data_IF_378320099741
#
_entry.id   IF_378320099741
#
_cell.length_a   1.000
_cell.length_b   1.000
_cell.length_c   1.000
_cell.angle_alpha   90.00
_cell.angle_beta   90.00
_cell.angle_gamma   90.00
#
_symmetry.space_group_name_H-M   'P 1'
#
loop_
_entity.id
_entity.type
_entity.pdbx_description
1 polymer ?
#
# COMPACT_ATOMS: atom_id res chain seq x y z
N UNK A 1 -21.94 -24.15 0.93
CA UNK A 1 -20.77 -23.13 0.88
C UNK A 1 -20.30 -22.47 -0.53
N UNK A 2 -21.10 -21.49 -0.20
CA UNK A 2 -20.86 -20.83 -1.65
C UNK A 2 -19.03 -19.99 -2.07
N UNK A 3 -18.37 -20.16 -3.03
CA UNK A 3 -17.57 -19.66 -2.76
C UNK A 3 -17.60 -18.48 -3.49
N UNK A 4 -16.82 -17.43 -2.31
CA UNK A 4 -16.49 -15.98 -2.44
C UNK A 4 -15.42 -16.05 -3.03
N UNK A 5 -15.92 -15.87 -4.55
CA UNK A 5 -15.68 -15.17 -5.99
C UNK A 5 -15.93 -13.77 -6.16
N UNK A 6 -14.58 -12.81 -4.95
CA UNK A 6 -14.61 -11.46 -5.30
C UNK A 6 -14.21 -11.22 -6.63
N UNK A 7 -14.56 -11.02 -7.34
CA UNK A 7 -14.94 -10.45 -8.72
C UNK A 7 -13.66 -9.61 -8.67
N UNK A 8 -12.54 -9.40 -9.26
CA UNK A 8 -11.27 -8.88 -9.30
C UNK A 8 -11.88 -7.40 -10.53
N UNK A 9 -12.69 -6.74 -9.85
CA UNK A 9 -12.60 -5.31 -10.51
C UNK A 9 -11.45 -4.64 -11.39
N UNK A 10 -11.30 -4.84 -12.48
CA UNK A 10 -10.46 -4.67 -13.32
C UNK A 10 -9.51 -3.02 -13.46
N UNK A 11 -8.65 -2.34 -13.16
CA UNK A 11 -8.28 -1.09 -13.52
C UNK A 11 -9.33 -0.12 -14.62
N UNK A 12 -9.33 -0.69 -15.44
CA UNK A 12 -10.58 -0.11 -16.96
C UNK A 12 -11.69 -0.07 -16.37
N UNK A 13 -12.21 -1.01 -15.42
CA UNK A 13 -13.75 -0.94 -14.95
C UNK A 13 -13.82 -0.10 -14.09
N UNK A 14 -12.98 0.11 -13.17
CA UNK A 14 -13.23 0.94 -12.41
C UNK A 14 -12.91 2.33 -12.79
N UNK A 15 -12.18 2.81 -13.67
CA UNK A 15 -12.00 4.08 -14.63
C UNK A 15 -13.45 3.78 -15.48
N UNK A 16 -14.36 3.20 -16.28
CA UNK A 16 -15.74 3.52 -16.38
C UNK A 16 -16.67 3.45 -15.50
N UNK A 17 -16.81 3.03 -14.69
CA UNK A 17 -17.49 3.05 -13.72
C UNK A 17 -17.75 4.27 -13.10
N UNK A 18 -16.08 5.14 -12.70
CA UNK A 18 -16.37 6.08 -11.85
C UNK A 18 -16.40 7.22 -13.09
N UNK A 19 -16.08 7.18 -14.19
CA UNK A 19 -16.27 8.36 -15.49
C UNK A 19 -18.26 8.45 -15.50
N UNK A 20 -18.93 7.24 -15.76
CA UNK A 20 -20.10 6.92 -16.01
C UNK A 20 -20.99 7.68 -14.70
N UNK A 21 -20.35 7.20 -13.71
CA UNK A 21 -21.01 7.89 -12.66
C UNK A 21 -21.68 9.28 -12.47
N UNK A 22 -20.20 10.11 -12.56
CA UNK A 22 -19.94 11.41 -12.47
C UNK A 22 -20.71 11.98 -13.99
N UNK A 23 -20.49 11.25 -14.69
CA UNK A 23 -21.46 11.67 -16.15
C UNK A 23 -23.02 11.91 -15.68
N UNK A 24 -23.29 10.74 -15.07
CA UNK A 24 -24.83 10.21 -15.31
C UNK A 24 -25.34 11.79 -14.07
N UNK A 25 -24.23 12.01 -12.87
CA UNK A 25 -24.57 13.06 -12.19
C UNK A 25 -24.45 14.26 -12.61
N UNK A 26 -23.80 14.59 -13.87
CA UNK A 26 -23.52 15.90 -14.13
C UNK A 26 -24.89 15.89 -15.34
N UNK A 27 -25.34 15.05 -15.62
CA UNK A 27 -26.65 14.92 -16.89
C UNK A 27 -27.40 15.15 -16.23
N UNK A 28 -27.77 14.85 -14.80
CA UNK A 28 -29.21 14.89 -14.16
C UNK A 28 -29.36 16.36 -13.78
N UNK A 29 -28.15 16.86 -13.30
CA UNK A 29 -28.04 17.94 -12.94
C UNK A 29 -28.08 19.35 -13.77
N UNK A 30 -28.36 18.95 -14.60
CA UNK A 30 -27.80 20.05 -16.10
C UNK A 30 -26.32 20.33 -15.93
N UNK A 31 -25.37 19.81 -15.57
CA UNK A 31 -23.79 20.47 -15.26
C UNK A 31 -23.14 20.12 -16.17
N UNK A 32 -23.46 20.31 -17.46
CA UNK A 32 -22.48 20.21 -19.20
C UNK A 32 -20.99 20.52 -18.95
N UNK A 33 -20.45 21.86 -18.29
CA UNK A 33 -19.62 22.62 -18.09
C UNK A 33 -18.84 22.25 -17.38
N UNK A 34 -19.40 21.77 -16.33
CA UNK A 34 -18.84 20.86 -14.95
C UNK A 34 -18.47 19.84 -15.75
N UNK A 35 -18.76 19.04 -16.75
CA UNK A 35 -18.59 17.68 -16.88
C UNK A 35 -17.20 17.28 -17.86
N UNK A 36 -17.50 18.63 -18.53
CA UNK A 36 -16.43 19.16 -19.70
C UNK A 36 -15.05 19.22 -18.65
N UNK A 37 -14.85 19.91 -17.59
CA UNK A 37 -13.86 20.47 -17.20
C UNK A 37 -13.33 19.21 -16.35
N UNK A 38 -14.42 18.37 -15.49
CA UNK A 38 -13.80 17.23 -14.73
C UNK A 38 -13.21 16.37 -15.46
N UNK A 39 -13.95 16.47 -16.76
CA UNK A 39 -13.55 15.03 -18.08
C UNK A 39 -11.70 15.63 -18.08
N UNK A 40 -11.74 16.72 -19.02
CA UNK A 40 -10.42 17.15 -19.19
C UNK A 40 -9.30 17.02 -18.27
N UNK A 41 -9.82 17.70 -16.83
CA UNK A 41 -8.62 17.88 -15.59
C UNK A 41 -8.56 16.21 -14.82
N UNK A 42 -9.74 15.56 -14.71
CA UNK A 42 -9.78 15.02 -13.78
C UNK A 42 -9.69 13.46 -14.45
N UNK A 43 -10.79 13.14 -15.30
CA UNK A 43 -11.43 11.91 -15.62
C UNK A 43 -10.90 11.41 -16.97
N UNK A 44 -9.98 12.40 -17.67
CA UNK A 44 -8.94 11.90 -18.70
C UNK A 44 -8.19 10.47 -18.53
N UNK A 45 -7.97 9.62 -19.34
CA UNK A 45 -7.00 8.39 -19.37
C UNK A 45 -5.90 8.83 -18.43
N UNK A 46 -5.31 9.37 -19.16
CA UNK A 46 -4.16 9.93 -18.50
C UNK A 46 -3.79 10.22 -17.21
N UNK A 47 -4.27 11.19 -17.03
CA UNK A 47 -4.98 11.85 -15.67
C UNK A 47 -5.67 11.01 -14.39
N UNK A 48 -6.64 10.26 -14.87
CA UNK A 48 -7.35 9.20 -14.09
C UNK A 48 -6.09 8.26 -13.64
N UNK A 49 -5.72 7.92 -14.44
CA UNK A 49 -4.55 6.55 -13.95
C UNK A 49 -3.17 7.26 -12.86
N UNK A 50 -2.83 8.91 -12.89
CA UNK A 50 -2.07 9.73 -12.14
C UNK A 50 -2.61 9.60 -10.74
N UNK A 51 -4.40 10.06 -10.58
CA UNK A 51 -4.93 10.58 -9.50
C UNK A 51 -5.82 8.92 -8.87
N UNK A 52 -6.31 8.46 -9.46
CA UNK A 52 -6.56 6.99 -9.25
C UNK A 52 -5.64 6.10 -8.80
N UNK A 53 -4.72 6.24 -7.66
CA UNK A 53 -3.44 5.13 -7.52
C UNK A 53 -4.02 3.93 -6.83
N UNK A 54 -5.02 3.70 -6.95
CA UNK A 54 -6.29 2.38 -6.90
C UNK A 54 -5.68 1.21 -8.33
N UNK A 55 -5.16 2.02 -9.21
CA UNK A 55 -4.70 1.22 -10.66
C UNK A 55 -3.03 0.62 -10.72
N UNK A 56 -2.00 0.83 -9.72
CA UNK A 56 -0.99 -0.08 -9.89
C UNK A 56 -0.85 -1.45 -9.01
N UNK A 57 -1.09 -2.56 -10.21
CA UNK A 57 -0.88 -3.64 -10.12
C UNK A 57 0.14 -3.95 -8.20
N UNK A 58 1.96 -3.44 -8.80
CA UNK A 58 1.94 -4.09 -7.40
C UNK A 58 1.70 -3.24 -6.13
N UNK A 59 0.55 -2.46 -5.71
CA UNK A 59 0.70 -1.90 -4.80
C UNK A 59 -1.01 -1.97 -3.99
N UNK A 60 -1.57 -3.15 -3.69
CA UNK A 60 -2.96 -3.65 -3.18
C UNK A 60 -3.71 -2.49 -3.11
N UNK A 61 -4.84 -1.85 -3.50
CA UNK A 61 -5.94 -1.13 -3.27
C UNK A 61 -6.23 -0.82 -1.73
N UNK A 62 -6.33 -1.78 -0.86
CA UNK A 62 -6.54 -1.93 0.48
C UNK A 62 -5.14 -0.98 1.35
N UNK A 63 -4.25 -1.25 0.85
CA UNK A 63 -3.02 -0.86 1.21
C UNK A 63 -3.07 0.88 1.19
N UNK A 64 -3.45 1.44 0.03
CA UNK A 64 -3.19 3.05 -0.32
C UNK A 64 -4.66 3.53 0.34
N UNK A 65 -5.71 2.64 0.49
CA UNK A 65 -6.69 3.24 1.06
C UNK A 65 -6.29 3.43 2.80
N UNK A 66 -5.74 2.75 3.19
CA UNK A 66 -5.20 2.55 4.27
C UNK A 66 -3.87 3.77 4.60
N UNK A 67 -3.32 3.54 3.71
CA UNK A 67 -2.10 5.06 4.08
C UNK A 67 -2.49 6.03 3.33
N UNK A 68 -3.77 6.34 2.93
CA UNK A 68 -4.67 7.72 2.94
C UNK A 68 -4.90 8.45 3.87
N UNK A 69 -5.75 7.30 4.69
CA UNK A 69 -6.78 7.31 5.93
C UNK A 69 -5.77 7.87 6.97
N UNK A 70 -5.07 6.82 7.48
CA UNK A 70 -3.91 7.59 8.24
C UNK A 70 -3.04 8.71 8.02
N UNK A 71 -2.84 8.52 6.47
CA UNK A 71 -2.30 10.59 6.30
C UNK A 71 -3.42 11.20 7.06
N UNK A 72 -4.70 11.07 6.67
CA UNK A 72 -6.30 11.69 6.78
C UNK A 72 -6.35 12.20 8.61
N UNK A 73 -5.91 10.72 9.45
CA UNK A 73 -5.93 10.75 10.70
C UNK A 73 -5.01 11.84 11.52
N UNK A 74 -3.89 11.80 10.94
CA UNK A 74 -2.49 12.68 11.44
C UNK A 74 -2.70 14.07 11.06
N UNK A 75 -3.41 14.48 10.12
CA UNK A 75 -3.62 15.64 9.39
C UNK A 75 -4.76 16.33 10.20
N UNK A 76 -5.83 15.49 10.73
CA UNK A 76 -6.46 15.80 11.62
C UNK A 76 -6.44 16.26 13.01
N UNK A 77 -5.32 15.06 13.60
CA UNK A 77 -4.77 15.19 14.66
C UNK A 77 -3.76 16.20 15.05
N UNK A 78 -3.25 16.70 13.98
CA UNK A 78 -2.02 17.38 14.42
C UNK A 78 -1.97 18.76 13.84
N UNK A 79 -2.82 18.91 12.76
CA UNK A 79 -2.94 20.24 12.16
C UNK A 79 -4.16 20.93 12.03
N UNK A 80 -5.56 20.29 12.11
CA UNK A 80 -6.67 20.67 12.09
C UNK A 80 -7.32 20.40 13.39
N UNK A 81 -7.00 20.62 14.73
CA UNK A 81 -7.44 20.61 15.85
C UNK A 81 -8.27 21.92 16.25
N UNK A 82 -7.83 22.99 15.50
CA UNK A 82 -8.33 24.40 16.15
C UNK A 82 -9.22 24.92 14.69
N UNK A 83 -9.17 24.00 13.91
CA UNK A 83 -9.72 24.18 12.50
C UNK A 83 -10.16 23.04 11.92
N UNK A 84 -11.63 22.93 12.26
CA UNK A 84 -12.84 21.80 12.25
C UNK A 84 -13.36 21.48 10.81
N UNK A 85 -13.53 22.73 10.15
CA UNK A 85 -13.78 23.33 8.78
C UNK A 85 -12.72 24.12 7.92
N UNK A 86 -11.55 23.85 7.58
CA UNK A 86 -10.00 24.48 6.86
C UNK A 86 -10.92 24.78 5.75
N UNK A 87 -11.14 26.13 5.48
CA UNK A 87 -10.98 26.33 3.83
C UNK A 87 -10.18 25.26 3.03
N UNK A 88 -10.68 25.19 1.81
CA UNK A 88 -10.01 24.16 0.75
C UNK A 88 -8.06 24.80 0.41
N UNK A 89 -8.28 26.17 0.62
CA UNK A 89 -6.75 26.52 0.54
C UNK A 89 -6.10 26.58 1.44
N UNK A 90 -6.79 26.73 2.89
CA UNK A 90 -5.62 26.55 3.82
C UNK A 90 -5.36 25.02 3.90
N UNK A 91 -6.52 23.90 3.84
CA UNK A 91 -5.90 22.83 3.55
C UNK A 91 -4.85 22.35 2.67
N UNK A 92 -5.11 22.81 1.46
CA UNK A 92 -4.25 22.42 0.42
C UNK A 92 -2.91 23.04 1.26
N UNK A 93 -2.70 24.20 1.71
CA UNK A 93 -1.59 24.80 2.27
C UNK A 93 -0.84 24.00 3.28
N UNK A 94 -1.94 23.64 4.32
CA UNK A 94 -0.98 22.56 5.16
C UNK A 94 -0.85 21.74 4.69
N UNK A 95 -0.90 20.79 3.91
CA UNK A 95 -0.55 19.72 3.43
C UNK A 95 1.05 19.72 2.40
N UNK A 96 0.94 20.93 1.35
CA UNK A 96 2.05 21.50 0.58
C UNK A 96 3.06 21.64 1.62
N UNK A 97 2.81 22.90 2.34
CA UNK A 97 4.17 22.93 3.29
C UNK A 97 4.57 22.96 4.38
N UNK A 98 3.49 22.02 5.16
CA UNK A 98 3.78 21.73 6.84
C UNK A 98 3.71 20.06 6.19
N UNK A 99 2.62 19.47 6.21
CA UNK A 99 2.71 18.01 6.26
C UNK A 99 3.67 17.20 5.44
N UNK A 100 3.75 17.70 4.22
CA UNK A 100 4.49 17.33 3.34
C UNK A 100 6.40 17.10 3.85
N UNK A 101 6.21 18.79 4.58
CA UNK A 101 7.78 19.05 4.98
C UNK A 101 8.62 17.66 6.23
N UNK A 102 7.34 17.55 6.80
CA UNK A 102 7.27 17.06 8.01
C UNK A 102 7.51 15.22 7.39
N UNK A 103 7.10 14.71 6.35
CA UNK A 103 7.55 13.68 5.70
C UNK A 103 8.99 13.37 5.02
N UNK A 104 9.54 14.48 4.35
CA UNK A 104 10.16 14.38 3.77
C UNK A 104 11.19 14.14 4.38
N UNK A 105 11.51 15.56 5.54
CA UNK A 105 12.09 15.74 6.85
C UNK A 105 12.77 14.15 7.58
N UNK A 106 11.59 13.36 8.04
CA UNK A 106 11.22 12.11 8.36
C UNK A 106 11.63 10.94 7.55
N UNK A 107 11.66 11.18 6.49
CA UNK A 107 12.13 10.42 5.43
C UNK A 107 13.94 10.69 5.41
N UNK A 108 14.28 11.61 5.46
CA UNK A 108 15.58 11.63 5.31
C UNK A 108 16.17 11.38 6.89
N UNK A 109 15.37 11.45 7.73
CA UNK A 109 16.05 10.68 8.81
C UNK A 109 16.45 9.41 9.29
N UNK A 110 15.25 9.17 8.72
CA UNK A 110 15.06 7.55 8.98
C UNK A 110 15.29 6.50 7.82
N UNK A 111 15.06 7.06 6.63
CA UNK A 111 15.82 6.15 5.58
C UNK A 111 17.09 6.42 4.89
N UNK A 112 16.67 7.75 4.73
CA UNK A 112 18.28 8.12 4.59
C UNK A 112 19.28 8.16 4.91
N UNK A 113 19.36 8.81 6.52
CA UNK A 113 20.57 9.38 6.93
C UNK A 113 20.91 7.80 8.20
N UNK A 114 19.79 7.21 8.58
CA UNK A 114 19.71 6.46 9.38
C UNK A 114 19.84 6.63 10.80
N UNK A 115 19.73 8.21 10.94
CA UNK A 115 20.14 8.75 12.22
C UNK A 115 18.79 8.22 13.23
N UNK A 116 17.76 7.61 12.94
CA UNK A 116 16.94 7.38 13.69
C UNK A 116 16.34 5.72 13.60
N UNK A 117 16.46 5.04 14.11
CA UNK A 117 15.23 3.59 14.01
C UNK A 117 13.99 3.46 13.46
N UNK A 118 13.38 3.09 13.07
CA UNK A 118 12.16 3.28 12.90
C UNK A 118 11.29 2.00 14.27
N UNK A 119 10.18 2.75 14.37
CA UNK A 119 9.41 1.77 16.16
C UNK A 119 9.01 0.74 15.67
N UNK A 120 9.05 0.25 14.53
CA UNK A 120 8.41 -1.36 14.16
C UNK A 120 9.46 -1.89 14.03
N UNK A 121 10.86 -0.95 13.33
CA UNK A 121 12.29 -2.25 13.07
C UNK A 121 12.78 -2.78 14.32
N UNK A 122 12.43 -2.40 15.51
CA UNK A 122 12.98 -3.18 16.60
C UNK A 122 12.12 -4.31 17.05
N UNK A 123 10.45 -4.07 16.74
CA UNK A 123 9.65 -5.09 16.64
C UNK A 123 9.36 -6.72 15.48
N UNK A 124 10.42 -5.53 14.38
CA UNK A 124 10.62 -6.40 13.84
C UNK A 124 11.42 -7.67 13.48
N UNK A 125 12.83 -6.89 14.03
CA UNK A 125 14.20 -7.51 14.79
C UNK A 125 13.77 -8.70 15.33
N UNK A 126 12.86 -8.59 16.45
CA UNK A 126 12.33 -9.29 17.70
C UNK A 126 11.75 -10.36 17.13
N UNK A 127 10.97 -10.22 16.23
CA UNK A 127 10.22 -10.74 15.19
C UNK A 127 10.66 -12.29 14.54
N UNK A 128 11.88 -11.68 13.79
CA UNK A 128 12.35 -12.34 12.78
C UNK A 128 13.67 -12.98 13.71
N UNK A 129 14.62 -12.18 14.58
CA UNK A 129 15.58 -13.17 14.89
C UNK A 129 15.18 -14.54 15.59
N UNK A 130 13.86 -14.59 16.36
CA UNK A 130 13.47 -16.24 17.39
C UNK A 130 13.37 -17.05 15.97
N UNK A 131 12.99 -16.67 14.43
CA UNK A 131 12.63 -17.22 13.82
C UNK A 131 14.23 -17.81 13.14
N UNK A 132 15.10 -17.68 13.46
CA UNK A 132 16.51 -17.76 12.73
C UNK A 132 17.04 -18.88 13.70
N UNK A 133 16.61 -19.25 14.98
CA UNK A 133 17.14 -20.14 16.30
C UNK A 133 16.00 -21.00 15.76
N UNK A 134 14.86 -20.61 15.99
CA UNK A 134 13.99 -21.69 16.07
C UNK A 134 13.45 -22.41 14.65
N UNK A 135 14.34 -23.52 14.64
CA UNK A 135 14.15 -24.73 13.16
C UNK A 135 12.77 -24.29 13.19
N UNK A 136 12.21 -24.20 11.67
CA UNK A 136 10.59 -24.68 11.79
C UNK A 136 10.14 -25.72 12.50
N UNK A 137 9.06 -25.69 13.36
CA UNK A 137 8.08 -27.06 13.72
C UNK A 137 7.73 -27.58 12.90
N UNK A 138 7.98 -28.22 11.93
CA UNK A 138 8.22 -28.82 10.54
C UNK A 138 8.94 -30.57 11.04
N UNK A 139 8.54 -30.88 10.77
CA UNK A 139 8.28 -32.99 10.59
C UNK A 139 9.50 -32.91 10.40
N UNK A 140 10.69 -33.32 11.00
CA UNK A 140 12.03 -33.86 10.44
C UNK A 140 12.21 -34.33 9.10
N UNK A 141 11.03 -35.15 8.47
CA UNK A 141 10.77 -36.15 7.10
C UNK A 141 10.37 -35.14 6.55
N UNK A 142 9.85 -34.07 6.07
CA UNK A 142 8.87 -33.48 4.97
C UNK A 142 9.39 -32.14 4.76
N UNK A 143 9.78 -31.79 3.36
CA UNK A 143 10.39 -30.77 2.68
C UNK A 143 9.75 -29.43 2.87
N UNK A 144 10.58 -28.58 3.32
CA UNK A 144 10.08 -27.27 3.34
C UNK A 144 9.49 -26.17 2.07
N UNK A 145 10.39 -27.07 0.95
CA UNK A 145 9.11 -26.31 0.12
C UNK A 145 8.32 -27.23 -0.34
N UNK A 146 7.58 -28.27 -0.23
CA UNK A 146 6.85 -29.33 -0.33
C UNK A 146 5.68 -29.09 0.82
N UNK A 147 6.16 -28.47 2.06
CA UNK A 147 5.13 -28.04 2.74
C UNK A 147 4.01 -27.06 2.81
N UNK A 148 5.29 -25.69 2.22
CA UNK A 148 5.27 -24.35 2.80
C UNK A 148 4.80 -23.72 0.83
N UNK A 149 5.35 -24.38 0.29
CA UNK A 149 5.45 -24.08 -1.33
C UNK A 149 5.41 -22.35 -1.90
N UNK A 150 6.40 -21.57 -1.04
CA UNK A 150 7.00 -20.61 -1.16
C UNK A 150 6.86 -19.94 -3.01
N UNK A 151 6.03 -19.29 -3.08
CA UNK A 151 5.98 -18.32 -4.61
C UNK A 151 6.93 -17.73 -4.56
N UNK A 152 7.88 -17.72 -5.33
CA UNK A 152 8.64 -16.09 -6.01
C UNK A 152 7.97 -15.24 -7.01
N UNK A 153 6.92 -16.09 -7.79
CA UNK A 153 6.02 -14.85 -8.85
C UNK A 153 4.84 -14.44 -8.18
N UNK A 154 4.56 -15.10 -7.26
CA UNK A 154 3.20 -14.08 -6.74
C UNK A 154 3.47 -13.83 -4.90
N UNK A 155 5.04 -14.03 -4.97
CA UNK A 155 5.37 -13.55 -3.64
C UNK A 155 4.76 -13.95 -2.33
N UNK A 156 4.23 -15.40 -2.17
CA UNK A 156 3.60 -15.97 -1.54
C UNK A 156 3.97 -16.97 -0.82
N UNK A 157 3.53 -17.29 0.22
CA UNK A 157 4.06 -18.32 1.57
C UNK A 157 2.73 -19.30 2.21
N UNK A 158 3.07 -20.52 2.36
CA UNK A 158 2.08 -21.35 2.65
C UNK A 158 2.12 -21.46 4.07
N UNK A 159 3.43 -20.59 5.36
CA UNK A 159 3.56 -20.40 6.20
C UNK A 159 2.56 -19.98 7.22
N UNK A 160 2.45 -20.16 8.43
CA UNK A 160 1.35 -19.39 9.39
C UNK A 160 2.28 -17.90 10.04
N UNK A 161 3.32 -17.91 9.84
CA UNK A 161 4.61 -16.98 10.04
C UNK A 161 3.96 -15.78 9.01
N UNK A 162 3.75 -16.38 7.50
CA UNK A 162 3.62 -15.36 6.43
C UNK A 162 2.57 -14.62 6.62
N UNK A 163 1.53 -15.75 7.14
CA UNK A 163 -0.09 -15.07 7.19
C UNK A 163 0.05 -13.99 8.15
N UNK A 164 0.75 -14.33 9.63
CA UNK A 164 0.57 -13.29 10.17
C UNK A 164 1.86 -12.11 10.26
N UNK A 165 2.47 -12.25 9.65
CA UNK A 165 3.74 -11.20 9.56
C UNK A 165 3.04 -10.19 8.71
N UNK A 166 3.45 -8.88 8.93
CA UNK A 166 2.76 -6.98 9.07
C UNK A 166 3.77 -6.91 7.46
N UNK A 167 5.00 -7.62 7.17
CA UNK A 167 5.18 -7.33 6.09
C UNK A 167 5.28 -7.81 4.82
N UNK A 168 4.31 -9.30 4.73
CA UNK A 168 4.54 -10.29 3.99
C UNK A 168 6.20 -10.69 3.34
N UNK A 169 6.76 -10.71 4.54
CA UNK A 169 8.05 -11.14 4.37
C UNK A 169 8.40 -12.39 5.19
N UNK A 170 8.53 -13.35 4.98
CA UNK A 170 9.21 -14.45 5.41
C UNK A 170 10.58 -15.13 4.66
N UNK A 171 10.69 -16.22 5.76
CA UNK A 171 12.66 -16.71 5.33
C UNK A 171 12.35 -17.56 4.30
N UNK A 172 11.28 -18.13 3.92
CA UNK A 172 10.96 -19.25 2.93
C UNK A 172 11.25 -18.72 1.87
N UNK A 173 10.66 -17.37 1.97
CA UNK A 173 10.55 -16.71 0.37
C UNK A 173 11.89 -15.75 0.11
N UNK A 174 12.98 -15.63 1.32
CA UNK A 174 14.17 -14.74 1.50
C UNK A 174 15.14 -16.04 0.25
N UNK A 175 15.40 -17.07 1.05
CA UNK A 175 15.82 -18.06 1.15
C UNK A 175 15.64 -18.73 -0.55
N UNK A 176 14.55 -19.10 -0.98
CA UNK A 176 14.02 -19.33 -2.51
C UNK A 176 14.81 -18.08 -3.25
N UNK A 177 14.73 -16.87 -2.98
CA UNK A 177 14.70 -15.81 -3.83
C UNK A 177 16.70 -15.57 -4.07
N UNK A 178 17.11 -16.09 -2.73
CA UNK A 178 18.57 -15.84 -2.48
C UNK A 178 19.27 -17.39 -3.31
N UNK A 179 18.00 -18.49 -3.44
CA UNK A 179 18.59 -19.58 -4.52
C UNK A 179 18.50 -19.23 -5.81
N UNK A 180 17.13 -18.56 -6.33
CA UNK A 180 17.09 -17.89 -7.81
C UNK A 180 18.23 -16.85 -8.19
N UNK A 181 18.82 -15.98 -7.15
CA UNK A 181 19.77 -15.05 -7.51
C UNK A 181 20.58 -15.15 -6.46
N UNK A 182 21.43 -15.85 -6.79
CA UNK A 182 23.06 -16.17 -5.89
C UNK A 182 24.04 -15.29 -6.01
N UNK A 183 23.76 -14.35 -7.12
CA UNK A 183 24.79 -12.66 -6.88
C UNK A 183 24.19 -11.49 -6.05
N UNK A 184 23.12 -11.73 -5.18
CA UNK A 184 22.34 -11.11 -4.29
C UNK A 184 22.70 -11.40 -2.72
N UNK A 185 23.51 -12.72 -3.30
CA UNK A 185 23.90 -12.60 -1.44
C UNK A 185 24.90 -11.45 -0.92
N UNK A 186 24.47 -10.94 0.17
CA UNK A 186 25.69 -9.99 0.61
C UNK A 186 26.18 -10.88 1.53
N UNK A 187 27.61 -11.29 1.67
CA UNK A 187 28.14 -11.37 2.37
C UNK A 187 28.39 -10.50 3.86
#
# INVERSE_FOLDING_TARGET
MYPCMVEHITSTDIYCNCGREIYNFCARHNLHDAWANLYTRWYCHSWFRRWARSARVPIPIGKTTMMIESQRRILKRDFLINNSRPRLDLLVWIIIHRQSRLVIHNFAVKIINRAQVLDWELEFTQEWNPGLTHRDNRPENVDAEQLYSPSLDTWACGCTSFASSRFMLYKHLISRYHERHPSMRRT
#
